data_IF_148905425817
#
_entry.id   IF_148905425817
#
_cell.length_a   1.000
_cell.length_b   1.000
_cell.length_c   1.000
_cell.angle_alpha   90.00
_cell.angle_beta   90.00
_cell.angle_gamma   90.00
#
_symmetry.space_group_name_H-M   'P 1'
#
loop_
_entity.id
_entity.type
_entity.pdbx_description
1 polymer ?
#
# COMPACT_ATOMS: atom_id res chain seq x y z
N UNK A 1 21.48 -25.03 -25.64
CA UNK A 1 21.78 -24.24 -23.79
C UNK A 1 20.80 -22.98 -23.86
N UNK A 2 20.98 -22.08 -24.70
CA UNK A 2 20.85 -20.46 -24.71
C UNK A 2 19.22 -20.50 -25.05
N UNK A 3 18.95 -21.22 -26.27
CA UNK A 3 17.31 -21.23 -26.81
C UNK A 3 16.10 -21.77 -25.46
N UNK A 4 16.80 -22.63 -24.76
CA UNK A 4 16.35 -23.49 -23.21
C UNK A 4 16.35 -22.05 -22.01
N UNK A 5 17.22 -21.66 -21.89
CA UNK A 5 17.12 -20.46 -21.00
C UNK A 5 16.15 -19.29 -21.47
N UNK A 6 16.59 -18.75 -22.53
CA UNK A 6 15.51 -18.19 -23.09
C UNK A 6 14.21 -18.36 -22.96
N UNK A 7 13.43 -19.50 -23.32
CA UNK A 7 12.44 -19.85 -22.99
C UNK A 7 11.92 -20.65 -21.92
N UNK A 8 12.89 -20.47 -20.81
CA UNK A 8 12.25 -20.55 -19.30
C UNK A 8 12.10 -19.02 -18.51
N UNK A 9 13.57 -18.06 -19.36
CA UNK A 9 12.89 -17.05 -18.85
C UNK A 9 11.63 -15.86 -19.16
N UNK A 10 11.30 -16.58 -20.77
CA UNK A 10 9.81 -15.94 -21.30
C UNK A 10 8.93 -16.68 -20.39
N UNK A 11 8.76 -18.15 -20.12
CA UNK A 11 7.70 -18.37 -19.39
C UNK A 11 7.57 -18.04 -18.05
N UNK A 12 8.73 -17.48 -17.72
CA UNK A 12 8.93 -17.43 -16.20
C UNK A 12 7.70 -15.73 -16.47
N UNK A 13 8.06 -14.56 -16.88
CA UNK A 13 7.29 -13.83 -17.34
C UNK A 13 6.20 -13.83 -17.37
N UNK A 14 5.60 -14.58 -18.39
CA UNK A 14 4.44 -14.58 -18.89
C UNK A 14 3.57 -15.08 -17.67
N UNK A 15 3.94 -15.91 -17.03
CA UNK A 15 3.04 -16.44 -15.35
C UNK A 15 2.95 -15.43 -14.80
N UNK A 16 4.08 -14.65 -14.39
CA UNK A 16 4.14 -13.41 -13.82
C UNK A 16 2.85 -12.64 -14.05
N UNK A 17 3.26 -12.29 -15.24
CA UNK A 17 2.14 -11.43 -15.64
C UNK A 17 0.38 -12.05 -16.14
N UNK A 18 0.62 -13.61 -16.04
CA UNK A 18 -0.79 -13.83 -15.66
C UNK A 18 -1.34 -13.51 -14.51
N UNK A 19 -0.79 -14.18 -13.90
CA UNK A 19 -0.76 -13.72 -12.43
C UNK A 19 -1.41 -12.71 -12.24
N UNK A 20 -0.45 -11.71 -12.41
CA UNK A 20 -1.05 -10.35 -11.87
C UNK A 20 -1.95 -9.48 -12.65
N UNK A 21 -2.39 -10.19 -13.63
CA UNK A 21 -3.57 -9.80 -14.33
C UNK A 21 -4.99 -10.85 -14.14
N UNK A 22 -4.89 -11.85 -13.39
CA UNK A 22 -5.80 -12.25 -12.84
C UNK A 22 -6.25 -13.09 -11.74
N UNK A 23 -5.21 -12.47 -10.47
CA UNK A 23 -5.42 -12.14 -9.30
C UNK A 23 -4.64 -11.19 -8.12
N UNK A 24 -5.90 -10.37 -7.89
CA UNK A 24 -5.25 -9.62 -6.34
C UNK A 24 -4.45 -8.50 -7.29
N UNK A 25 -4.84 -7.00 -7.49
CA UNK A 25 -4.33 -6.46 -7.60
C UNK A 25 -3.17 -6.04 -7.04
N UNK A 26 -1.52 -5.71 -7.41
CA UNK A 26 -0.73 -5.63 -6.74
C UNK A 26 -0.63 -4.11 -5.73
N UNK A 27 -1.36 -4.92 -4.28
CA UNK A 27 -1.20 -3.77 -3.80
C UNK A 27 -0.15 -3.90 -2.42
N UNK A 28 -0.23 -2.68 -1.95
CA UNK A 28 0.72 -1.98 -0.63
C UNK A 28 0.14 -1.93 0.07
N UNK A 29 0.00 -2.51 1.60
CA UNK A 29 -0.05 -1.92 2.41
C UNK A 29 0.77 -1.51 3.37
N UNK A 30 0.61 0.12 3.67
CA UNK A 30 1.50 0.81 4.49
C UNK A 30 1.08 1.20 5.50
N UNK A 31 2.29 0.74 6.48
CA UNK A 31 2.12 1.80 8.11
C UNK A 31 2.71 2.94 7.97
N UNK A 32 2.13 3.98 8.71
CA UNK A 32 2.77 5.39 8.25
C UNK A 32 2.63 5.42 10.35
N UNK A 33 3.97 6.00 10.91
CA UNK A 33 4.17 6.21 12.14
C UNK A 33 4.40 7.89 11.72
N UNK A 34 3.51 8.98 12.39
CA UNK A 34 4.00 10.32 12.29
C UNK A 34 3.12 10.95 13.86
N UNK A 35 3.91 12.41 14.08
CA UNK A 35 3.21 13.10 14.85
C UNK A 35 1.72 13.52 14.36
N UNK A 36 1.92 13.87 12.91
CA UNK A 36 0.73 14.38 12.15
C UNK A 36 0.07 13.58 11.51
N UNK A 37 -0.09 12.68 12.04
CA UNK A 37 -1.16 11.47 11.49
C UNK A 37 -2.42 11.95 11.44
N UNK A 38 -3.45 13.06 12.10
CA UNK A 38 -4.61 13.58 11.48
C UNK A 38 -4.43 13.97 10.02
N UNK A 39 -3.37 14.92 10.00
CA UNK A 39 -3.39 15.68 8.71
C UNK A 39 -3.08 14.64 7.30
N UNK A 40 -2.48 14.18 7.82
CA UNK A 40 -1.91 12.99 6.91
C UNK A 40 -3.10 11.91 6.38
N UNK A 41 -4.07 11.62 7.71
CA UNK A 41 -5.27 10.56 7.36
C UNK A 41 -6.31 11.64 6.66
N UNK A 42 -6.60 12.81 6.53
CA UNK A 42 -7.44 13.79 6.04
C UNK A 42 -7.27 14.14 4.46
N UNK A 43 -5.59 13.86 4.32
CA UNK A 43 -5.10 13.97 3.04
C UNK A 43 -5.56 12.89 2.02
N UNK A 44 -5.45 11.68 2.77
CA UNK A 44 -5.11 10.13 2.27
C UNK A 44 -7.02 10.25 1.54
N UNK A 45 -7.64 10.49 2.51
CA UNK A 45 -8.92 10.05 2.41
C UNK A 45 -9.41 11.11 1.11
N UNK A 46 -8.80 12.61 1.09
CA UNK A 46 -9.52 13.41 -0.03
C UNK A 46 -8.71 13.06 -1.00
N UNK A 47 -7.40 13.02 -1.04
CA UNK A 47 -6.77 12.97 -2.62
C UNK A 47 -6.63 11.37 -3.67
N UNK A 48 -6.74 10.61 -2.13
CA UNK A 48 -6.63 9.23 -2.94
C UNK A 48 -7.91 8.26 -2.55
N UNK A 49 -8.84 8.74 -2.45
CA UNK A 49 -9.95 8.10 -1.89
C UNK A 49 -9.97 6.78 -1.47
N UNK A 50 -9.43 6.74 -0.72
CA UNK A 50 -8.74 5.39 0.52
C UNK A 50 -9.29 5.86 1.93
N UNK A 51 -10.03 4.48 2.18
CA UNK A 51 -10.08 4.44 3.86
C UNK A 51 -8.47 3.79 4.66
N UNK A 52 -8.55 4.51 5.31
CA UNK A 52 -7.16 3.76 6.67
C UNK A 52 -8.20 3.39 8.11
N UNK A 53 -7.24 2.88 8.26
CA UNK A 53 -7.36 2.45 9.96
C UNK A 53 -6.31 2.81 10.83
N UNK A 54 -7.10 3.49 12.32
CA UNK A 54 -6.17 3.76 12.76
C UNK A 54 -6.00 2.63 14.23
N UNK A 55 -4.65 2.56 14.30
CA UNK A 55 -4.04 1.51 15.36
C UNK A 55 -3.33 2.21 16.66
N UNK A 56 -3.61 2.10 17.52
CA UNK A 56 -3.12 2.92 19.09
C UNK A 56 -2.15 1.82 19.24
N UNK A 57 -0.78 2.70 19.95
CA UNK A 57 0.20 1.59 20.12
C UNK A 57 1.00 2.71 21.12
N UNK A 58 2.35 1.99 21.16
CA UNK A 58 2.87 2.92 22.45
C UNK A 58 4.50 2.55 21.63
N UNK A 59 5.10 3.84 21.74
CA UNK A 59 6.57 3.88 21.27
C UNK A 59 7.23 3.46 22.19
N UNK A 60 8.31 1.80 21.46
CA UNK A 60 9.11 1.69 22.66
C UNK A 60 9.89 1.98 23.75
N UNK A 61 10.81 3.30 22.75
CA UNK A 61 11.91 3.88 22.98
C UNK A 61 11.58 5.48 24.22
N UNK A 62 10.36 5.88 23.99
CA UNK A 62 9.85 7.51 24.37
C UNK A 62 8.49 6.83 25.72
N UNK A 63 8.41 6.16 25.61
CA UNK A 63 7.28 5.25 25.99
C UNK A 63 5.46 6.55 25.95
N UNK A 64 5.86 7.06 25.12
CA UNK A 64 4.74 7.70 24.51
C UNK A 64 3.50 6.79 23.59
N UNK A 65 2.10 7.34 24.29
CA UNK A 65 1.24 7.14 22.87
C UNK A 65 1.35 7.57 21.87
N UNK A 66 1.04 6.41 20.38
CA UNK A 66 1.45 6.82 18.97
C UNK A 66 0.17 5.82 18.18
N UNK A 67 -0.27 6.73 17.52
CA UNK A 67 -1.47 6.42 16.62
C UNK A 67 -0.13 6.17 14.88
N UNK A 68 -0.54 4.49 14.49
CA UNK A 68 -0.03 4.02 13.31
C UNK A 68 -1.36 4.38 12.34
N UNK A 69 -1.03 4.57 11.10
CA UNK A 69 -2.26 4.82 10.81
C UNK A 69 -1.61 3.27 9.30
N UNK A 70 -2.67 2.49 9.28
CA UNK A 70 -2.98 1.95 8.35
C UNK A 70 -3.20 1.67 6.91
N UNK A 71 -3.04 1.99 5.81
CA UNK A 71 -3.48 2.05 4.39
C UNK A 71 -3.03 0.87 3.60
N UNK A 72 -4.24 0.56 2.97
CA UNK A 72 -3.84 -0.39 1.71
C UNK A 72 -4.01 0.17 0.35
N UNK A 73 -3.03 0.54 -0.47
CA UNK A 73 -2.87 1.39 -1.68
C UNK A 73 -2.69 0.45 -2.85
N UNK A 74 -3.08 0.89 -4.08
CA UNK A 74 -2.43 0.31 -5.54
C UNK A 74 -0.83 0.64 -5.29
N UNK A 75 -0.49 -0.16 -6.09
CA UNK A 75 1.23 -0.31 -6.56
C UNK A 75 1.06 1.07 -7.45
N UNK A 76 0.20 2.18 -8.03
CA UNK A 76 -0.12 3.12 -8.77
C UNK A 76 0.06 3.96 -7.99
N UNK A 77 -1.30 3.99 -6.57
CA UNK A 77 -1.04 5.23 -6.28
C UNK A 77 -0.21 5.21 -4.82
N UNK A 78 0.52 4.34 -4.94
CA UNK A 78 1.88 4.30 -3.78
C UNK A 78 2.64 5.57 -3.42
N UNK A 79 3.23 5.73 -4.87
CA UNK A 79 4.02 6.72 -5.36
C UNK A 79 3.43 8.10 -4.86
N UNK A 80 2.11 8.09 -4.88
CA UNK A 80 1.46 9.46 -4.59
C UNK A 80 1.34 9.46 -3.08
N UNK A 81 0.88 8.54 -2.41
CA UNK A 81 1.08 8.53 -1.16
C UNK A 81 2.39 8.92 -0.20
N UNK A 82 3.48 8.42 -0.83
CA UNK A 82 4.26 8.71 -0.27
C UNK A 82 5.10 10.70 -0.52
N UNK A 83 4.36 11.19 -1.66
CA UNK A 83 4.45 12.28 -1.65
C UNK A 83 3.27 13.07 -0.68
N UNK A 84 2.31 12.72 -0.68
CA UNK A 84 1.22 13.89 0.46
C UNK A 84 2.30 13.43 1.85
N UNK A 85 2.58 12.27 2.35
CA UNK A 85 3.36 11.57 3.56
C UNK A 85 4.14 12.56 3.05
N UNK A 86 5.61 12.77 2.39
CA UNK A 86 6.75 14.22 3.08
C UNK A 86 6.52 15.44 2.66
N UNK A 87 5.19 15.62 2.01
CA UNK A 87 4.98 16.81 1.70
C UNK A 87 4.30 17.74 3.53
N UNK A 88 3.79 16.65 3.73
CA UNK A 88 3.15 16.72 5.59
C UNK A 88 4.06 16.68 6.21
N UNK A 89 5.03 15.90 6.45
CA UNK A 89 5.69 15.61 7.59
C UNK A 89 6.86 14.48 6.27
N UNK A 90 8.13 15.32 6.56
CA UNK A 90 9.51 15.02 6.23
C UNK A 90 10.23 13.45 7.60
N UNK A 91 9.50 13.90 8.34
CA UNK A 91 10.23 12.96 9.68
C UNK A 91 9.63 12.08 9.77
N UNK A 92 8.00 11.83 9.34
CA UNK A 92 7.59 10.38 8.96
C UNK A 92 7.92 9.21 8.59
N UNK A 93 7.67 8.08 9.23
CA UNK A 93 8.60 6.74 9.25
C UNK A 93 7.04 5.77 8.25
N UNK A 94 7.74 4.96 7.71
CA UNK A 94 6.41 4.20 6.95
C UNK A 94 6.94 2.73 6.73
N UNK A 95 6.20 1.96 7.06
CA UNK A 95 6.26 0.57 6.73
C UNK A 95 5.77 -0.18 5.69
N UNK A 96 6.20 -0.69 4.63
CA UNK A 96 5.46 -1.17 3.35
C UNK A 96 5.73 -2.63 3.26
N UNK A 97 4.23 -3.17 3.23
CA UNK A 97 4.41 -4.97 2.83
C UNK A 97 3.95 -4.86 1.68
N UNK A 98 3.97 -5.97 0.66
CA UNK A 98 3.48 -6.25 -0.46
C UNK A 98 2.22 -7.43 0.16
N UNK A 99 0.85 -6.69 -0.54
CA UNK A 99 -0.51 -7.62 -0.18
C UNK A 99 -0.62 -8.54 -1.55
N UNK A 100 -0.63 -9.41 -1.59
CA UNK A 100 -0.21 -10.26 -3.03
C UNK A 100 -2.11 -10.79 -2.98
N UNK A 101 -2.39 -11.43 -2.07
CA UNK A 101 -3.87 -12.12 -1.93
C UNK A 101 -4.63 -10.71 -1.09
N UNK A 102 -5.66 -9.95 -1.77
CA UNK A 102 -6.24 -8.53 -0.81
C UNK A 102 -7.60 -9.39 -1.20
N UNK A 103 -9.00 -9.16 -0.50
CA UNK A 103 -10.21 -9.81 -0.80
C UNK A 103 -11.23 -8.87 0.51
N UNK A 104 -11.67 -7.56 -0.88
CA UNK A 104 -12.65 -6.70 -0.31
C UNK A 104 -12.69 -5.58 -1.42
N UNK A 105 -13.74 -4.20 -0.81
CA UNK A 105 -14.61 -3.51 -1.66
C UNK A 105 -13.10 -2.57 -1.86
N UNK A 106 -12.89 -2.25 -3.22
CA UNK A 106 -11.93 -1.61 -4.05
C UNK A 106 -10.43 -2.10 -3.80
N UNK A 107 -10.83 -3.35 -3.97
CA UNK A 107 -9.95 -3.88 -3.88
C UNK A 107 -10.17 -5.76 -5.26
N UNK A 108 -11.19 -5.95 -4.99
CA UNK A 108 -11.97 -7.49 -5.64
C UNK A 108 -13.23 -7.00 -5.84
N UNK A 109 -13.85 -6.59 -4.97
CA UNK A 109 -15.47 -6.56 -5.51
C UNK A 109 -15.13 -5.37 -6.01
N UNK A 110 -16.06 -4.97 -7.73
CA UNK A 110 -16.35 -3.64 -8.11
C UNK A 110 -17.33 -2.75 -7.00
N UNK A 111 -17.56 -1.71 -6.65
CA UNK A 111 -18.27 -1.28 -5.93
C UNK A 111 -19.49 -1.34 -6.67
N UNK A 112 -20.47 -1.87 -6.32
CA UNK A 112 -22.14 -1.77 -6.86
C UNK A 112 -22.29 0.47 -7.02
N UNK A 113 -22.61 0.85 -7.63
CA UNK A 113 -22.73 2.08 -7.85
C UNK A 113 -23.66 2.54 -7.26
N UNK A 114 -23.12 3.72 -6.63
CA UNK A 114 -24.39 3.92 -5.30
C UNK A 114 -24.47 5.29 -6.63
#
# INVERSE_FOLDING_TARGET
ALLGLVSVFACSVAIDKVLSIGGGANAKSVQIISERWEEIMETIQSELDRGVTLIPGYGGYQRQEKTVILCVVSSRQYNHLLEIIRRIDDKAFTITTDAADMHGEGFTYSSPNI
#
